data_IF_054299754955
#
_entry.id   IF_054299754955
#
_cell.length_a   1.000
_cell.length_b   1.000
_cell.length_c   1.000
_cell.angle_alpha   90.00
_cell.angle_beta   90.00
_cell.angle_gamma   90.00
#
_symmetry.space_group_name_H-M   'P 1'
#
loop_
_entity.id
_entity.type
_entity.pdbx_description
1 polymer ?
#
# COMPACT_ATOMS: atom_id res chain seq x y z
N UNK A 1 20.04 8.57 13.64
CA UNK A 1 19.06 8.26 12.52
C UNK A 1 18.03 7.43 13.88
N UNK A 2 17.10 7.34 13.79
CA UNK A 2 16.00 6.71 14.81
C UNK A 2 15.07 5.76 13.40
N UNK A 3 15.32 4.58 13.78
CA UNK A 3 14.40 4.08 12.79
C UNK A 3 12.99 3.55 13.72
N UNK A 4 11.80 3.59 13.38
CA UNK A 4 10.38 3.32 14.32
C UNK A 4 10.29 1.87 14.13
N UNK A 5 10.23 1.03 15.48
CA UNK A 5 10.32 -0.25 15.24
C UNK A 5 8.90 -0.52 15.80
N UNK A 6 8.00 -1.38 15.14
CA UNK A 6 6.64 -1.97 15.32
C UNK A 6 6.94 -3.32 15.44
N UNK A 7 6.25 -4.27 16.54
CA UNK A 7 6.73 -5.58 16.48
C UNK A 7 5.44 -6.47 16.98
N UNK A 8 5.30 -7.45 16.37
CA UNK A 8 4.48 -8.52 17.84
C UNK A 8 5.36 -8.67 18.39
N UNK A 9 4.63 -8.97 20.04
CA UNK A 9 5.09 -9.62 21.29
C UNK A 9 4.46 -10.55 21.86
N UNK A 10 5.40 -11.84 22.11
CA UNK A 10 4.44 -13.18 22.80
C UNK A 10 5.16 -13.10 24.63
N UNK A 11 4.51 -13.67 25.04
CA UNK A 11 5.40 -13.94 26.67
C UNK A 11 6.52 -13.98 27.00
N UNK A 12 7.55 -14.29 25.62
CA UNK A 12 9.05 -14.28 25.38
C UNK A 12 9.88 -13.23 25.11
N UNK A 13 9.13 -12.51 24.51
CA UNK A 13 9.64 -11.05 24.15
C UNK A 13 9.59 -10.23 25.05
N UNK A 14 11.41 -9.51 25.10
CA UNK A 14 11.48 -8.20 26.08
C UNK A 14 11.00 -6.98 25.15
N UNK A 15 9.71 -5.99 25.31
CA UNK A 15 9.27 -4.69 24.74
C UNK A 15 10.51 -4.00 24.47
N UNK A 16 10.85 -3.85 25.48
CA UNK A 16 12.07 -2.53 25.97
C UNK A 16 12.54 -1.83 24.79
N UNK A 17 12.90 -2.21 23.86
CA UNK A 17 13.73 -2.09 22.51
C UNK A 17 12.59 -1.54 21.22
N UNK A 18 11.00 -1.80 21.61
CA UNK A 18 10.30 -1.54 20.60
C UNK A 18 8.94 -0.57 21.03
N UNK A 19 9.15 0.35 19.85
CA UNK A 19 8.47 2.15 20.10
C UNK A 19 6.71 1.58 20.18
N UNK A 20 6.49 0.29 19.26
CA UNK A 20 4.86 -0.29 19.21
C UNK A 20 4.58 -1.50 19.84
N UNK A 21 4.40 -1.62 20.86
CA UNK A 21 4.59 -3.05 20.81
C UNK A 21 3.16 -3.70 20.62
N UNK A 22 2.98 -4.74 19.71
CA UNK A 22 1.88 -5.55 19.64
C UNK A 22 1.58 -6.58 20.26
N UNK A 23 0.86 -6.97 21.30
CA UNK A 23 0.72 -8.15 22.04
C UNK A 23 -0.03 -9.17 21.15
N UNK A 24 0.47 -9.94 21.18
CA UNK A 24 0.15 -11.65 20.43
C UNK A 24 0.77 -12.45 20.38
N UNK A 25 0.38 -13.79 19.50
CA UNK A 25 1.09 -14.69 19.68
C UNK A 25 2.24 -15.09 18.45
N UNK A 26 3.36 -14.86 18.33
CA UNK A 26 4.10 -14.59 17.37
C UNK A 26 4.52 -16.11 16.34
N UNK A 27 4.55 -17.56 17.27
CA UNK A 27 4.61 -18.53 16.49
C UNK A 27 3.19 -19.39 15.81
N UNK A 28 2.01 -19.17 16.13
CA UNK A 28 0.80 -19.52 15.72
C UNK A 28 0.64 -18.56 13.91
N UNK A 29 0.72 -19.40 13.07
CA UNK A 29 0.47 -19.07 11.67
C UNK A 29 -0.54 -18.43 11.41
N UNK A 30 -1.93 -18.63 12.64
CA UNK A 30 -3.06 -18.24 11.96
C UNK A 30 -3.14 -16.68 12.88
N UNK A 31 -2.28 -16.26 14.03
CA UNK A 31 -2.14 -15.33 14.17
C UNK A 31 -1.64 -14.39 13.21
N UNK A 32 -0.23 -14.76 12.96
CA UNK A 32 0.26 -14.02 11.76
C UNK A 32 0.01 -13.36 10.74
N UNK A 33 -1.17 -14.41 10.27
CA UNK A 33 -2.04 -14.55 8.94
C UNK A 33 -2.38 -13.38 9.36
N UNK A 34 -3.39 -13.03 10.32
CA UNK A 34 -4.40 -12.31 10.70
C UNK A 34 -3.84 -11.11 10.60
N UNK A 35 -2.46 -10.87 11.30
CA UNK A 35 -1.45 -9.39 11.58
C UNK A 35 -1.85 -9.02 10.14
N UNK A 36 -0.79 -9.40 9.13
CA UNK A 36 -0.40 -9.58 7.77
C UNK A 36 -1.48 -8.93 7.02
N UNK A 37 -3.01 -9.39 7.12
CA UNK A 37 -4.32 -9.67 6.44
C UNK A 37 -4.19 -8.11 6.89
N UNK A 38 -4.37 -7.89 7.88
CA UNK A 38 -5.24 -6.47 8.54
C UNK A 38 -4.21 -5.58 8.33
N UNK A 39 -3.07 -5.85 8.39
CA UNK A 39 -2.25 -4.72 8.04
C UNK A 39 -1.84 -4.23 6.51
N UNK A 40 -2.09 -5.35 5.72
CA UNK A 40 -2.74 -5.44 4.29
C UNK A 40 -3.74 -4.12 3.52
N UNK A 41 -4.84 -4.19 4.59
CA UNK A 41 -5.77 -3.66 4.17
C UNK A 41 -5.77 -2.23 4.55
N UNK A 42 -4.87 -2.40 6.12
CA UNK A 42 -4.84 -0.95 6.71
C UNK A 42 -3.95 0.39 5.75
N UNK A 43 -3.10 -0.60 4.85
CA UNK A 43 -1.81 -0.04 4.00
C UNK A 43 -3.08 0.41 2.89
N UNK A 44 -3.54 -0.63 2.20
CA UNK A 44 -4.36 0.14 1.21
C UNK A 44 -5.34 0.87 1.45
N UNK A 45 -6.32 1.07 2.35
CA UNK A 45 -6.84 2.16 3.15
C UNK A 45 -6.43 3.63 3.09
N UNK A 46 -5.18 3.35 3.97
CA UNK A 46 -4.25 4.54 4.00
C UNK A 46 -4.05 5.12 2.72
N UNK A 47 -3.70 4.63 1.76
CA UNK A 47 -3.14 4.98 0.39
C UNK A 47 -4.47 5.90 -0.68
N UNK A 48 -6.02 5.29 -0.26
CA UNK A 48 -6.99 5.29 -0.83
C UNK A 48 -7.43 6.98 -0.17
N UNK A 49 -7.16 6.63 1.50
CA UNK A 49 -7.09 8.15 1.77
C UNK A 49 -6.06 9.18 1.60
N UNK A 50 -5.23 8.99 1.40
CA UNK A 50 -3.99 9.93 1.29
C UNK A 50 -4.65 10.80 -0.42
N UNK A 51 -4.56 9.62 -1.15
CA UNK A 51 -5.01 9.74 -2.69
C UNK A 51 -6.51 11.09 -2.55
N UNK A 52 -7.40 10.51 -2.07
CA UNK A 52 -8.43 11.38 -1.75
C UNK A 52 -8.09 12.75 -1.49
N UNK A 53 -7.31 12.82 0.12
CA UNK A 53 -6.83 14.46 0.13
C UNK A 53 -6.63 15.01 -0.67
N UNK A 54 -5.42 14.42 -1.37
CA UNK A 54 -4.37 15.09 -2.60
C UNK A 54 -5.88 15.95 -3.84
N UNK A 55 -6.62 15.16 -4.10
CA UNK A 55 -7.99 15.14 -5.17
C UNK A 55 -8.80 16.23 -4.39
N UNK A 56 -8.93 16.07 -3.34
CA UNK A 56 -9.66 16.94 -2.89
C UNK A 56 -9.17 18.68 -2.11
N UNK A 57 -7.53 19.15 -2.32
CA UNK A 57 -6.77 20.04 -2.31
C UNK A 57 -6.39 20.57 -3.34
N UNK A 58 -6.31 19.47 -4.29
CA UNK A 58 -6.29 20.29 -5.86
C UNK A 58 -7.34 20.89 -6.12
N UNK A 59 -8.44 20.50 -6.28
CA UNK A 59 -9.92 20.86 -6.47
C UNK A 59 -10.21 22.09 -5.51
N UNK A 60 -9.46 22.31 -4.36
CA UNK A 60 -9.94 23.12 -4.13
C UNK A 60 -8.28 24.76 -4.55
N UNK A 61 -7.50 24.41 -4.92
CA UNK A 61 -6.80 25.63 -5.38
C UNK A 61 -6.77 26.30 -6.70
N UNK A 62 -7.80 25.01 -7.44
CA UNK A 62 -8.09 25.65 -8.75
C UNK A 62 -8.87 26.67 -8.82
N UNK A 63 -9.83 27.37 -8.00
CA UNK A 63 -11.21 28.50 -7.89
C UNK A 63 -10.04 29.43 -7.94
N UNK A 64 -8.79 30.00 -8.29
CA UNK A 64 -8.80 31.34 -8.23
C UNK A 64 -7.63 31.93 -9.74
N UNK A 65 -8.21 31.08 -10.52
CA UNK A 65 -7.13 31.69 -11.79
C UNK A 65 -8.39 31.07 -12.72
N UNK A 66 -9.30 32.06 -13.46
CA UNK A 66 -9.71 32.28 -14.58
C UNK A 66 -9.94 31.92 -16.28
N UNK A 67 -10.50 30.68 -16.75
CA UNK A 67 -9.96 30.69 -18.16
C UNK A 67 -11.04 29.22 -18.25
N UNK A 68 -12.29 29.60 -18.58
CA UNK A 68 -13.29 28.57 -19.23
C UNK A 68 -12.26 27.63 -20.23
N UNK A 69 -12.33 26.30 -20.19
CA UNK A 69 -12.68 25.64 -21.71
C UNK A 69 -12.93 24.09 -20.39
N UNK A 70 -14.22 23.43 -20.77
CA UNK A 70 -14.88 21.94 -21.21
C UNK A 70 -13.97 21.15 -20.42
N UNK A 71 -14.93 20.10 -19.93
CA UNK A 71 -15.07 18.95 -19.55
C UNK A 71 -14.73 17.66 -20.60
N UNK A 72 -14.40 16.29 -21.06
CA UNK A 72 -15.32 15.60 -20.31
C UNK A 72 -14.77 14.59 -19.10
N UNK A 73 -16.06 14.08 -18.82
CA UNK A 73 -15.99 13.29 -17.91
C UNK A 73 -16.04 11.87 -17.79
N UNK A 74 -14.56 11.59 -17.79
CA UNK A 74 -13.89 9.89 -18.36
C UNK A 74 -14.39 8.92 -16.71
N UNK A 75 -14.85 7.77 -17.07
CA UNK A 75 -15.15 7.15 -15.79
C UNK A 75 -13.74 6.61 -15.26
N UNK A 76 -14.38 5.72 -14.00
CA UNK A 76 -13.22 5.38 -13.43
C UNK A 76 -12.91 3.49 -14.21
N UNK A 77 -11.80 3.18 -14.57
CA UNK A 77 -11.26 1.91 -14.56
C UNK A 77 -9.98 2.07 -15.63
N UNK A 78 -8.80 2.41 -15.95
CA UNK A 78 -7.74 1.77 -16.55
C UNK A 78 -6.43 1.39 -16.25
N UNK A 79 -6.15 1.07 -14.88
CA UNK A 79 -4.53 1.04 -14.73
C UNK A 79 -4.67 -0.49 -13.97
N UNK A 80 -4.75 -1.68 -15.06
CA UNK A 80 -5.16 -2.57 -14.71
C UNK A 80 -5.18 -3.51 -16.20
N UNK A 81 -3.37 -3.62 -16.71
CA UNK A 81 -3.01 -4.40 -17.58
C UNK A 81 -1.94 -3.62 -18.43
N UNK A 82 -0.64 -3.61 -17.65
CA UNK A 82 0.46 -3.48 -18.60
C UNK A 82 2.06 -4.09 -17.79
N UNK A 83 1.77 -5.00 -16.94
CA UNK A 83 3.38 -5.66 -16.74
C UNK A 83 3.35 -7.24 -16.97
N UNK A 84 2.71 -7.85 -17.89
CA UNK A 84 2.81 -9.82 -17.93
C UNK A 84 2.94 -9.21 -19.95
N UNK A 85 3.99 -9.33 -20.24
CA UNK A 85 4.95 -9.81 -21.48
C UNK A 85 6.41 -9.63 -21.66
N UNK A 86 7.21 -10.52 -20.62
CA UNK A 86 8.46 -11.00 -21.71
C UNK A 86 8.71 -12.22 -21.10
N UNK A 87 8.35 -13.31 -21.97
CA UNK A 87 8.67 -14.48 -21.66
C UNK A 87 8.40 -15.43 -23.24
N UNK A 88 9.21 -14.97 -23.77
CA UNK A 88 9.52 -16.22 -25.34
C UNK A 88 10.99 -15.69 -25.87
N UNK A 89 12.31 -16.02 -25.84
CA UNK A 89 13.22 -16.44 -26.88
C UNK A 89 13.90 -16.69 -25.70
N UNK A 90 15.00 -18.06 -26.25
CA UNK A 90 15.16 -19.00 -26.87
C UNK A 90 15.30 -20.58 -26.86
N UNK A 91 14.15 -20.89 -28.15
CA UNK A 91 14.84 -22.10 -28.67
C UNK A 91 16.29 -22.46 -29.04
N UNK A 92 16.70 -24.21 -28.71
CA UNK A 92 17.30 -24.98 -29.58
C UNK A 92 19.15 -24.72 -29.53
N UNK A 93 19.57 -25.45 -29.18
CA UNK A 93 19.98 -26.70 -29.80
C UNK A 93 21.25 -27.65 -29.14
N UNK A 94 21.42 -28.89 -28.62
CA UNK A 94 22.31 -29.86 -29.26
C UNK A 94 23.71 -29.79 -28.21
N UNK A 95 24.03 -30.75 -27.49
CA UNK A 95 24.74 -31.51 -27.06
C UNK A 95 24.55 -32.01 -26.26
#
# INVERSE_FOLDING_TARGET
YYEPIVALVDSDCDPDLIDYPIPGNDDAIRSIRLISAKMADAIIDGQNRRMSLETEEISSEVTDGNGASDMPVGDSATVAEAVVESASDETEESQ
#
